data_IF_955092529777
#
_entry.id   IF_955092529777
#
_cell.length_a   1.000
_cell.length_b   1.000
_cell.length_c   1.000
_cell.angle_alpha   90.00
_cell.angle_beta   90.00
_cell.angle_gamma   90.00
#
_symmetry.space_group_name_H-M   'P 1'
#
loop_
_entity.id
_entity.type
_entity.pdbx_description
1 polymer ?
#
# COMPACT_ATOMS: atom_id res chain seq x y z
N UNK A 1 42.49 25.07 -21.68
CA UNK A 1 41.48 25.87 -21.02
C UNK A 1 40.58 24.69 -20.11
N UNK A 2 40.67 24.20 -19.08
CA UNK A 2 39.87 22.90 -18.88
C UNK A 2 37.82 23.13 -18.66
N UNK A 3 37.49 21.67 -18.93
CA UNK A 3 36.31 22.07 -18.57
C UNK A 3 35.50 22.24 -17.22
N UNK A 4 34.25 22.84 -17.45
CA UNK A 4 33.34 23.11 -16.26
C UNK A 4 32.58 22.24 -16.38
N UNK A 5 32.66 20.44 -16.24
CA UNK A 5 31.65 19.83 -16.02
C UNK A 5 31.13 20.31 -14.48
N UNK A 6 29.67 20.67 -14.68
CA UNK A 6 28.93 21.13 -13.77
C UNK A 6 28.18 19.34 -12.69
N UNK A 7 28.71 19.26 -11.78
CA UNK A 7 28.67 18.10 -11.31
C UNK A 7 27.12 17.60 -10.80
N UNK A 8 26.86 16.51 -11.14
CA UNK A 8 25.57 16.10 -11.06
C UNK A 8 25.20 15.27 -10.27
N UNK A 9 25.89 15.38 -8.61
CA UNK A 9 26.46 14.90 -7.87
C UNK A 9 25.43 15.63 -6.51
N UNK A 10 25.14 16.29 -6.02
CA UNK A 10 24.59 16.71 -4.75
C UNK A 10 23.06 16.73 -5.16
N UNK A 11 22.20 16.52 -6.20
CA UNK A 11 20.69 16.10 -5.26
C UNK A 11 20.16 15.42 -5.38
N UNK A 12 21.29 14.33 -5.33
CA UNK A 12 20.87 13.12 -4.73
C UNK A 12 20.82 12.61 -3.17
N UNK A 13 21.45 13.62 -2.76
CA UNK A 13 21.89 13.15 -0.91
C UNK A 13 20.89 13.84 -0.16
N UNK A 14 19.72 14.59 -0.54
CA UNK A 14 18.62 15.26 0.26
C UNK A 14 17.41 14.70 0.81
N UNK A 15 17.57 13.00 0.80
CA UNK A 15 16.19 12.38 1.47
C UNK A 15 16.95 11.16 1.52
N UNK A 16 17.74 10.71 2.05
CA UNK A 16 17.64 9.82 3.13
C UNK A 16 17.80 10.09 4.26
N UNK A 17 16.19 10.68 4.82
CA UNK A 17 15.41 10.40 5.87
C UNK A 17 15.29 9.21 6.03
N UNK A 18 15.51 8.61 7.25
CA UNK A 18 15.24 7.53 7.70
C UNK A 18 13.96 7.00 7.86
N UNK A 19 13.55 6.05 6.82
CA UNK A 19 11.78 5.90 7.08
C UNK A 19 11.86 5.62 8.37
N UNK A 20 10.34 6.57 8.74
CA UNK A 20 9.78 6.40 9.89
C UNK A 20 9.37 4.48 10.44
N UNK A 21 9.59 4.73 11.46
CA UNK A 21 9.43 2.95 12.03
C UNK A 21 8.24 2.81 11.97
N UNK A 22 8.16 1.60 11.40
CA UNK A 22 6.82 0.53 11.24
C UNK A 22 6.66 -0.06 12.54
N UNK A 23 5.44 -0.12 13.28
CA UNK A 23 5.30 -0.86 14.38
C UNK A 23 4.16 -2.02 14.01
N UNK A 24 3.78 -3.30 14.18
CA UNK A 24 3.49 -4.26 13.79
C UNK A 24 2.93 -4.97 15.01
N UNK A 25 1.29 -4.15 15.33
CA UNK A 25 0.38 -5.58 16.20
C UNK A 25 -0.04 -5.92 15.84
N UNK A 26 -0.49 -7.49 16.03
CA UNK A 26 -1.58 -8.58 15.88
C UNK A 26 -1.98 -8.66 16.89
N UNK A 27 -3.25 -8.83 16.77
CA UNK A 27 -4.64 -9.46 17.01
C UNK A 27 -5.44 -11.05 16.70
N UNK A 28 -6.67 -11.43 16.91
CA UNK A 28 -6.74 -12.72 16.57
C UNK A 28 -7.17 -12.71 15.28
N UNK A 29 -7.22 -11.62 14.53
CA UNK A 29 -8.21 -11.61 13.46
C UNK A 29 -7.47 -10.73 12.44
N UNK A 30 -6.01 -9.59 12.50
CA UNK A 30 -5.48 -8.74 11.86
C UNK A 30 -4.47 -8.49 12.13
N UNK A 31 -3.57 -8.28 11.57
CA UNK A 31 -2.10 -7.21 11.39
C UNK A 31 -2.72 -6.13 10.91
N UNK A 32 -1.65 -5.30 12.07
CA UNK A 32 -1.89 -3.46 12.12
C UNK A 32 -0.54 -3.08 12.33
N UNK A 33 -0.39 -2.08 11.10
CA UNK A 33 0.80 -1.62 10.70
C UNK A 33 0.47 0.17 11.00
N UNK A 34 1.55 0.82 12.38
CA UNK A 34 0.79 1.72 13.05
C UNK A 34 2.29 2.41 12.91
N UNK A 35 2.07 3.90 12.38
CA UNK A 35 4.26 4.68 12.75
C UNK A 35 3.47 5.08 13.61
N UNK A 36 4.64 5.46 15.13
CA UNK A 36 4.04 6.32 16.13
C UNK A 36 4.45 8.06 15.89
N UNK A 37 5.71 8.13 14.65
CA UNK A 37 5.55 9.48 14.53
C UNK A 37 4.41 10.09 13.48
N UNK A 38 3.63 9.15 12.97
CA UNK A 38 2.57 9.64 11.86
C UNK A 38 1.11 8.51 12.73
N UNK A 39 0.46 9.05 13.66
CA UNK A 39 -0.81 8.51 14.16
C UNK A 39 -1.86 8.35 13.28
N UNK A 40 -1.93 9.29 12.58
CA UNK A 40 -2.61 8.85 11.14
C UNK A 40 -2.62 7.82 10.23
N UNK A 41 -1.43 7.41 9.95
CA UNK A 41 -0.69 6.05 8.88
C UNK A 41 -0.94 4.91 9.91
N UNK A 42 -2.31 4.16 9.19
CA UNK A 42 -2.51 2.74 9.47
C UNK A 42 -3.11 1.83 8.40
N UNK A 43 -2.50 0.84 8.51
CA UNK A 43 -2.57 -0.07 7.80
C UNK A 43 -3.29 -1.42 8.12
N UNK A 44 -4.03 -2.45 7.52
CA UNK A 44 -4.77 -3.75 8.53
C UNK A 44 -4.89 -4.29 7.10
N UNK A 45 -4.40 -5.49 8.18
CA UNK A 45 -4.45 -6.75 7.18
C UNK A 45 -5.23 -8.05 7.47
N UNK A 46 -6.49 -8.47 7.30
CA UNK A 46 -6.69 -9.55 8.11
C UNK A 46 -6.12 -11.13 7.87
N UNK A 47 -6.07 -11.80 9.30
CA UNK A 47 -5.45 -13.34 8.74
C UNK A 47 -6.14 -13.98 7.99
N UNK A 48 -5.09 -15.25 8.10
CA UNK A 48 -6.15 -16.86 7.81
C UNK A 48 -7.35 -17.32 8.09
N UNK A 49 -8.87 -17.55 7.06
CA UNK A 49 -8.23 -17.99 5.61
C UNK A 49 -8.15 -16.69 5.23
N UNK A 50 -8.29 -15.35 5.71
CA UNK A 50 -8.33 -14.22 5.06
C UNK A 50 -7.22 -12.90 4.39
N UNK A 51 -5.97 -14.18 4.53
CA UNK A 51 -4.65 -13.12 4.64
C UNK A 51 -4.26 -12.41 3.47
N UNK A 52 -5.68 -12.54 2.56
CA UNK A 52 -5.12 -11.87 1.11
C UNK A 52 -5.93 -10.56 1.19
N UNK A 53 -6.81 -9.59 2.22
CA UNK A 53 -7.69 -8.74 2.49
C UNK A 53 -6.93 -7.85 3.14
N UNK A 54 -6.68 -6.48 2.98
CA UNK A 54 -6.72 -5.50 3.02
C UNK A 54 -7.57 -4.43 3.59
N UNK A 55 -7.47 -4.22 5.09
CA UNK A 55 -8.94 -2.94 5.41
C UNK A 55 -8.16 -2.09 5.80
N UNK A 56 -8.88 -0.38 6.01
CA UNK A 56 -8.05 0.36 6.89
C UNK A 56 -6.91 1.05 6.31
N UNK A 57 -6.82 1.70 4.78
CA UNK A 57 -5.32 1.56 4.78
C UNK A 57 -5.20 3.04 4.41
N UNK A 58 -4.91 3.93 5.31
CA UNK A 58 -5.19 5.05 5.81
C UNK A 58 -3.49 5.57 6.01
N UNK A 59 -3.40 6.74 5.25
CA UNK A 59 -1.66 7.33 4.95
C UNK A 59 -1.72 9.10 5.88
N UNK A 60 -2.82 9.26 6.34
CA UNK A 60 -3.20 10.44 6.97
C UNK A 60 -1.94 11.92 5.64
N UNK A 61 -1.26 12.49 6.66
CA UNK A 61 -0.35 13.19 5.94
C UNK A 61 1.22 13.00 5.06
N UNK A 62 1.22 11.56 5.56
CA UNK A 62 2.36 10.96 4.77
C UNK A 62 2.33 11.21 3.39
N UNK A 63 3.55 11.62 2.78
CA UNK A 63 4.26 11.66 1.62
C UNK A 63 3.83 9.93 0.91
N UNK A 64 3.07 9.92 -0.35
CA UNK A 64 2.50 9.05 -1.05
C UNK A 64 3.86 7.70 -0.94
N UNK A 65 5.01 8.10 -1.60
CA UNK A 65 6.45 7.51 -1.86
C UNK A 65 6.97 6.68 -0.50
N UNK A 66 7.08 7.74 0.71
CA UNK A 66 7.05 7.12 2.00
C UNK A 66 6.23 5.82 2.44
N UNK A 67 4.54 6.03 2.38
CA UNK A 67 3.57 5.28 2.58
C UNK A 67 3.61 3.80 1.68
N UNK A 68 4.07 3.88 0.46
CA UNK A 68 4.37 3.16 -0.21
C UNK A 68 5.23 1.96 0.57
N UNK A 69 6.90 2.66 0.62
CA UNK A 69 7.57 1.79 1.18
C UNK A 69 7.31 0.96 2.59
N UNK A 70 6.91 1.69 3.48
CA UNK A 70 6.26 1.50 4.97
C UNK A 70 4.93 0.36 4.04
N UNK A 71 4.26 0.31 3.37
CA UNK A 71 2.99 -0.53 3.10
C UNK A 71 4.24 -2.04 2.75
N UNK A 72 5.03 -1.80 1.37
CA UNK A 72 5.66 -2.79 1.38
C UNK A 72 6.52 -3.38 2.49
N UNK A 73 6.94 -2.77 3.38
CA UNK A 73 7.44 -3.43 5.01
C UNK A 73 6.15 -4.36 5.86
N UNK A 74 4.99 -3.85 5.60
CA UNK A 74 3.89 -4.46 6.11
C UNK A 74 3.80 -5.56 5.52
N UNK A 75 3.73 -5.51 4.07
CA UNK A 75 3.42 -6.60 3.61
C UNK A 75 4.56 -8.00 3.62
N UNK A 76 5.82 -7.88 3.36
CA UNK A 76 6.62 -8.48 4.11
C UNK A 76 6.86 -8.90 5.51
N UNK A 77 6.63 -8.51 6.28
CA UNK A 77 6.33 -8.42 7.77
C UNK A 77 4.90 -9.34 8.12
N UNK A 78 3.98 -9.13 7.07
CA UNK A 78 2.50 -10.23 7.37
C UNK A 78 2.70 -11.32 6.17
N UNK A 79 4.22 -11.99 5.88
CA UNK A 79 4.08 -12.81 4.85
C UNK A 79 3.45 -13.05 3.75
N UNK A 80 3.47 -14.22 3.17
CA UNK A 80 2.59 -14.42 1.77
C UNK A 80 1.17 -14.02 2.23
N UNK A 81 0.44 -14.65 0.71
CA UNK A 81 -1.20 -14.61 0.30
C UNK A 81 -1.54 -15.48 0.08
N UNK A 82 -2.70 -16.48 0.61
CA UNK A 82 -2.86 -17.67 0.23
C UNK A 82 -3.66 -18.01 -1.25
N UNK A 83 -3.86 -16.77 -1.49
CA UNK A 83 -4.68 -16.78 -3.36
C UNK A 83 -4.14 -15.57 -4.07
N UNK A 84 -4.51 -15.94 -5.66
CA UNK A 84 -4.04 -15.17 -6.55
C UNK A 84 -4.47 -13.89 -6.60
N UNK A 85 -5.52 -12.91 -5.51
CA UNK A 85 -6.16 -12.07 -5.46
C UNK A 85 -5.92 -11.40 -4.06
N UNK A 86 -5.64 -10.10 -4.21
CA UNK A 86 -5.20 -9.02 -3.01
C UNK A 86 -6.38 -8.32 -3.20
N UNK A 87 -7.10 -8.11 -2.03
CA UNK A 87 -8.22 -7.08 -1.75
C UNK A 87 -8.23 -5.92 -1.14
N UNK A 88 -8.38 -4.89 -1.74
CA UNK A 88 -8.82 -3.81 -0.56
C UNK A 88 -9.94 -3.33 -0.71
N UNK A 89 -11.07 -3.55 0.75
CA UNK A 89 -11.80 -3.89 1.10
C UNK A 89 -12.42 -2.59 1.72
N UNK A 90 -13.97 -1.86 1.27
CA UNK A 90 -14.61 -1.05 1.55
C UNK A 90 -13.75 0.19 1.46
N UNK A 91 -13.29 0.38 0.37
CA UNK A 91 -12.21 1.95 0.05
C UNK A 91 -13.43 2.96 -0.20
N UNK A 92 -14.53 2.87 -0.53
CA UNK A 92 -15.80 3.47 -0.88
C UNK A 92 -17.19 3.21 -0.60
N UNK A 93 -18.04 4.13 0.11
CA UNK A 93 -19.49 3.51 -0.11
C UNK A 93 -20.14 4.10 -1.53
N UNK A 94 -21.10 3.65 -1.61
CA UNK A 94 -22.52 3.85 -2.73
C UNK A 94 -22.83 5.49 -2.93
N UNK A 95 -22.64 6.10 -1.57
CA UNK A 95 -23.04 7.55 -1.19
C UNK A 95 -22.28 9.05 -1.62
N UNK A 96 -20.80 7.48 -1.73
CA UNK A 96 -19.86 8.51 -1.84
C UNK A 96 -19.51 9.15 -3.59
N UNK A 97 -20.34 10.16 -3.65
CA UNK A 97 -19.42 10.75 -5.53
C UNK A 97 -18.81 9.83 -6.03
N UNK A 98 -19.01 9.58 -7.76
CA UNK A 98 -18.02 9.00 -8.46
C UNK A 98 -16.96 9.53 -8.77
N UNK A 99 -17.14 10.43 -8.77
CA UNK A 99 -15.26 11.14 -8.68
C UNK A 99 -14.55 11.01 -8.13
N UNK A 100 -15.17 11.41 -6.24
CA UNK A 100 -13.93 10.87 -5.37
C UNK A 100 -13.79 9.59 -5.13
N UNK A 101 -15.09 8.45 -5.48
CA UNK A 101 -14.67 6.74 -4.97
C UNK A 101 -13.34 6.98 -6.09
N UNK A 102 -13.91 7.03 -7.05
CA UNK A 102 -12.63 6.68 -8.43
C UNK A 102 -11.31 7.59 -8.34
N UNK A 103 -11.07 8.70 -7.27
CA UNK A 103 -10.15 9.32 -6.99
C UNK A 103 -9.25 8.19 -6.03
N UNK A 104 -10.09 7.72 -4.88
CA UNK A 104 -9.96 6.92 -3.90
C UNK A 104 -9.28 5.38 -4.51
N UNK A 105 -10.21 4.89 -5.59
CA UNK A 105 -9.70 3.80 -6.40
C UNK A 105 -8.16 4.16 -7.38
N UNK A 106 -7.62 4.93 -7.81
CA UNK A 106 -6.38 5.15 -8.58
C UNK A 106 -5.40 5.44 -7.23
N UNK A 107 -5.58 6.21 -6.25
CA UNK A 107 -4.59 6.16 -5.03
C UNK A 107 -4.13 4.68 -4.65
N UNK A 108 -5.44 3.92 -3.86
CA UNK A 108 -5.30 3.33 -3.38
C UNK A 108 -4.85 1.63 -4.03
N UNK A 109 -5.09 2.13 -5.72
CA UNK A 109 -4.74 1.21 -6.78
C UNK A 109 -3.28 1.48 -7.16
N UNK A 110 -2.83 2.72 -7.01
CA UNK A 110 -1.16 2.44 -7.14
C UNK A 110 -0.83 2.62 -6.03
N UNK A 111 -1.27 2.61 -4.81
CA UNK A 111 0.26 2.80 -4.13
C UNK A 111 0.27 0.87 -3.76
N UNK A 112 -0.68 0.13 -3.71
CA UNK A 112 -1.17 -1.38 -3.62
C UNK A 112 -0.35 -1.68 -4.43
N UNK A 113 -0.21 -1.56 -5.72
CA UNK A 113 0.10 -2.22 -6.68
C UNK A 113 1.99 -1.97 -6.77
N UNK A 114 1.83 -0.47 -6.23
CA UNK A 114 3.34 -0.26 -6.09
C UNK A 114 4.28 -0.99 -5.11
N UNK A 115 3.52 -1.31 -4.17
CA UNK A 115 4.21 -2.05 -2.70
C UNK A 115 3.82 -3.67 -3.32
N UNK A 116 3.23 -3.86 -3.81
CA UNK A 116 3.10 -5.26 -3.90
C UNK A 116 4.38 -5.83 -4.99
N UNK A 117 4.85 -4.87 -6.37
CA UNK A 117 5.99 -4.99 -6.88
C UNK A 117 7.35 -4.84 -5.94
N UNK A 118 7.16 -3.82 -5.20
CA UNK A 118 8.47 -3.39 -3.80
C UNK A 118 8.49 -4.71 -3.64
N UNK A 119 7.68 -5.82 -3.32
CA UNK A 119 7.77 -7.01 -2.87
C UNK A 119 8.06 -8.24 -3.95
N UNK A 120 8.51 -8.21 -4.75
CA UNK A 120 8.79 -8.92 -5.98
C UNK A 120 7.26 -9.60 -6.54
N UNK A 121 5.92 -9.17 -5.90
CA UNK A 121 4.71 -9.90 -6.05
C UNK A 121 3.91 -9.48 -7.79
N UNK A 122 4.13 -10.01 -8.46
CA UNK A 122 3.79 -9.40 -9.91
C UNK A 122 2.15 -9.09 -10.28
N UNK A 123 1.48 -8.13 -10.04
CA UNK A 123 0.62 -7.32 -10.83
C UNK A 123 -0.20 -7.38 -12.45
N UNK A 124 -1.06 -8.34 -12.23
CA UNK A 124 -1.63 -8.76 -13.40
C UNK A 124 -2.82 -7.79 -14.26
N UNK A 125 -3.80 -7.26 -12.70
CA UNK A 125 -4.73 -6.78 -13.05
C UNK A 125 -5.34 -5.65 -11.94
N UNK A 126 -5.93 -4.76 -12.03
CA UNK A 126 -6.50 -4.27 -11.00
C UNK A 126 -7.71 -4.28 -11.56
N UNK A 127 -9.42 -4.39 -10.38
CA UNK A 127 -10.43 -3.84 -11.03
C UNK A 127 -11.14 -2.91 -9.81
N UNK A 128 -12.13 -2.50 -9.88
CA UNK A 128 -13.14 -2.13 -8.77
C UNK A 128 -14.19 -2.53 -8.80
N UNK A 129 -14.80 -3.17 -7.71
CA UNK A 129 -15.85 -4.16 -7.55
C UNK A 129 -17.21 -3.28 -6.75
N UNK A 130 -18.08 -3.62 -6.99
CA UNK A 130 -19.22 -2.89 -6.05
C UNK A 130 -19.96 -4.16 -5.25
N UNK A 131 -19.76 -3.92 -4.09
CA UNK A 131 -20.65 -5.26 -3.06
C UNK A 131 -21.54 -4.19 -2.12
N UNK A 132 -23.20 -5.02 -2.68
CA UNK A 132 -24.03 -3.83 -1.75
C UNK A 132 -23.84 -2.77 -1.55
N UNK A 133 -23.53 -2.22 -0.79
CA UNK A 133 -23.53 -0.65 -0.51
C UNK A 133 -22.02 0.10 -0.80
N UNK A 134 -21.17 -0.67 -0.37
CA UNK A 134 -19.59 -0.82 -0.65
C UNK A 134 -19.05 -0.87 -2.11
N UNK A 135 -17.55 -0.25 -2.15
CA UNK A 135 -16.82 -0.82 -3.14
C UNK A 135 -15.56 -1.11 -3.01
N UNK A 136 -14.65 -1.95 -3.32
CA UNK A 136 -13.45 -3.43 -3.03
C UNK A 136 -12.84 -2.63 -4.47
N UNK A 137 -11.92 -2.59 -4.18
CA UNK A 137 -10.55 -3.54 -5.17
C UNK A 137 -9.53 -4.61 -5.68
N UNK A 138 -10.02 -5.25 -6.47
CA UNK A 138 -9.50 -6.60 -6.52
C UNK A 138 -8.74 -6.49 -7.47
N UNK A 139 -6.98 -6.81 -6.99
CA UNK A 139 -5.74 -7.30 -7.54
C UNK A 139 -5.32 -8.36 -7.87
N UNK A 140 -5.39 -9.14 -9.25
CA UNK A 140 -4.84 -9.83 -9.31
C UNK A 140 -3.62 -9.91 -9.57
N UNK A 141 -2.89 -10.75 -8.99
CA UNK A 141 -1.42 -11.11 -8.52
C UNK A 141 -1.04 -12.66 -9.19
N UNK A 142 0.58 -12.68 -8.98
CA UNK A 142 1.38 -14.01 -9.72
C UNK A 142 1.60 -14.03 -7.99
N UNK A 143 1.42 -15.47 -7.57
CA UNK A 143 2.15 -15.55 -6.04
C UNK A 143 2.82 -16.72 -6.04
N UNK A 144 3.54 -16.92 -7.26
CA UNK A 144 5.02 -17.29 -7.88
C UNK A 144 5.87 -17.59 -7.52
N UNK A 145 6.27 -16.44 -6.83
CA UNK A 145 7.51 -15.39 -6.57
C UNK A 145 7.56 -15.04 -5.56
N UNK A 146 6.85 -15.80 -4.47
CA UNK A 146 7.10 -14.94 -2.82
C UNK A 146 7.80 -15.60 -2.99
#
# INVERSE_FOLDING_TARGET
MATNDGQPGEKRQAYEKALPQLSLRVDDFSWQGICKDHPRLFFRRLREPQDNIFTDLLIGEMQPEIAVRLLAEFIRRTGPFSTNTVTARDISSAETSREATLAKYEQVTWMLTTALREVNVQVKSAMLDHREDKFDIHIVVSTRHW
#
